data_IF_507014506658
#
_entry.id   IF_507014506658
#
_cell.length_a   1.000
_cell.length_b   1.000
_cell.length_c   1.000
_cell.angle_alpha   90.00
_cell.angle_beta   90.00
_cell.angle_gamma   90.00
#
_symmetry.space_group_name_H-M   'P 1'
#
loop_
_entity.id
_entity.type
_entity.pdbx_description
1 polymer ?
#
# COMPACT_ATOMS: atom_id res chain seq x y z
N UNK A 1 -3.52 -21.29 61.18
CA UNK A 1 -2.49 -20.57 60.42
C UNK A 1 -2.49 -20.46 59.04
N UNK A 2 -3.03 -20.18 58.16
CA UNK A 2 -2.90 -20.75 56.69
C UNK A 2 -1.55 -19.50 56.10
N UNK A 3 -0.61 -19.64 56.09
CA UNK A 3 0.72 -18.93 55.39
C UNK A 3 -0.40 -18.96 53.93
N UNK A 4 -0.01 -17.22 53.31
CA UNK A 4 -0.18 -17.27 51.80
C UNK A 4 1.06 -16.93 51.54
N UNK A 5 1.87 -18.35 50.89
CA UNK A 5 3.20 -18.14 50.34
C UNK A 5 2.95 -16.72 49.13
N UNK A 6 3.31 -15.32 49.13
CA UNK A 6 3.79 -14.63 48.14
C UNK A 6 5.02 -15.11 47.34
N UNK A 7 4.70 -16.14 46.48
CA UNK A 7 5.79 -15.96 45.04
C UNK A 7 6.18 -14.75 44.55
N UNK A 8 7.06 -14.08 44.71
CA UNK A 8 7.36 -12.81 44.32
C UNK A 8 8.69 -13.43 42.70
N UNK A 9 7.45 -13.00 41.99
CA UNK A 9 8.02 -12.77 40.57
C UNK A 9 8.94 -11.71 39.88
N UNK A 10 9.90 -11.55 40.64
CA UNK A 10 11.13 -11.01 40.52
C UNK A 10 11.34 -11.13 38.68
N UNK A 11 10.09 -10.21 37.87
CA UNK A 11 11.08 -10.53 36.55
C UNK A 11 12.58 -9.75 36.75
N UNK A 12 13.24 -10.88 36.11
CA UNK A 12 14.56 -9.97 35.84
C UNK A 12 15.00 -8.82 35.26
N UNK A 13 15.41 -7.74 36.26
CA UNK A 13 15.99 -6.39 36.20
C UNK A 13 16.31 -6.43 34.43
N UNK A 14 17.22 -7.62 33.78
CA UNK A 14 17.84 -7.64 32.67
C UNK A 14 16.86 -7.93 31.39
N UNK A 15 15.77 -8.12 31.79
CA UNK A 15 14.78 -8.99 30.86
C UNK A 15 14.07 -7.50 30.67
N UNK A 16 14.19 -6.69 31.58
CA UNK A 16 12.98 -5.23 31.31
C UNK A 16 13.90 -4.43 30.46
N UNK A 17 15.57 -4.68 30.43
CA UNK A 17 16.03 -3.55 29.92
C UNK A 17 16.46 -4.21 28.77
N UNK A 18 16.61 -5.23 28.12
CA UNK A 18 16.47 -5.74 27.02
C UNK A 18 15.02 -5.12 25.90
N UNK A 19 13.90 -5.71 26.87
CA UNK A 19 12.39 -5.40 26.08
C UNK A 19 12.68 -3.32 25.83
N UNK A 20 13.38 -2.67 26.67
CA UNK A 20 13.42 -0.94 26.40
C UNK A 20 14.16 -1.38 25.02
N UNK A 21 15.16 -1.71 25.60
CA UNK A 21 16.23 -1.64 24.60
C UNK A 21 15.82 -1.99 22.76
N UNK A 22 14.95 -2.64 22.95
CA UNK A 22 14.01 -3.46 21.51
C UNK A 22 13.36 -2.63 21.14
N UNK A 23 12.65 -2.02 21.82
CA UNK A 23 11.69 -1.08 21.75
C UNK A 23 12.86 0.23 20.83
N UNK A 24 13.41 0.74 21.77
CA UNK A 24 14.33 2.32 21.55
C UNK A 24 15.06 1.65 20.14
N UNK A 25 15.71 0.49 19.73
CA UNK A 25 15.89 0.04 18.67
C UNK A 25 14.78 0.63 17.29
N UNK A 26 13.44 0.01 17.71
CA UNK A 26 12.40 0.12 16.74
C UNK A 26 11.96 -1.54 16.37
N UNK A 27 13.18 -2.22 17.01
CA UNK A 27 12.69 -3.60 16.60
C UNK A 27 11.21 -4.47 17.12
N UNK A 28 10.54 -3.60 18.10
CA UNK A 28 9.24 -3.76 18.99
C UNK A 28 8.41 -2.68 18.98
N UNK A 29 7.21 -2.76 18.94
CA UNK A 29 5.81 -1.95 18.89
C UNK A 29 4.97 -2.06 18.07
N UNK A 30 4.12 -0.80 17.32
CA UNK A 30 3.19 -0.98 16.18
C UNK A 30 3.47 0.08 15.61
N UNK A 31 3.04 -0.32 13.94
CA UNK A 31 3.29 0.30 13.08
C UNK A 31 1.75 0.37 12.06
N UNK A 32 1.03 1.31 11.43
CA UNK A 32 0.02 1.05 11.15
C UNK A 32 0.42 1.63 9.45
N UNK A 33 -0.12 0.90 8.55
CA UNK A 33 -0.32 1.56 7.03
C UNK A 33 -1.11 0.86 6.31
N UNK A 34 -1.37 1.99 5.44
CA UNK A 34 -2.99 1.95 4.94
C UNK A 34 -1.91 1.82 3.25
N UNK A 35 -2.87 1.33 2.68
CA UNK A 35 -2.41 1.57 1.16
C UNK A 35 -3.96 1.11 0.34
N UNK A 36 -4.01 1.63 -0.91
CA UNK A 36 -4.98 2.00 -2.19
C UNK A 36 -5.65 0.82 -2.09
N UNK A 37 -6.45 0.40 -2.31
CA UNK A 37 -7.44 -1.03 -2.63
C UNK A 37 -7.02 -1.33 -3.98
N UNK A 38 -6.67 -0.61 -4.81
CA UNK A 38 -6.32 -0.72 -5.87
C UNK A 38 -5.21 -0.57 -6.60
N UNK A 39 -4.60 -1.47 -5.44
CA UNK A 39 -2.66 -1.42 -5.25
C UNK A 39 -2.24 -3.27 -6.43
N UNK A 40 -1.55 -3.48 -6.35
CA UNK A 40 -1.12 -4.51 -6.65
C UNK A 40 -0.75 -5.45 -5.95
N UNK A 41 -1.34 -6.65 -5.48
CA UNK A 41 -1.35 -7.34 -4.29
C UNK A 41 -0.30 -8.29 -4.56
N UNK A 42 0.70 -8.68 -5.54
CA UNK A 42 1.83 -9.39 -5.34
C UNK A 42 2.86 -8.55 -5.07
N UNK A 43 2.94 -7.44 -5.01
CA UNK A 43 3.76 -6.64 -4.58
C UNK A 43 3.53 -5.93 -3.19
N UNK A 44 2.13 -5.91 -3.02
CA UNK A 44 2.05 -5.70 -1.69
C UNK A 44 2.38 -7.11 -0.72
N UNK A 45 2.29 -8.16 -1.49
CA UNK A 45 2.54 -9.20 -0.22
C UNK A 45 4.37 -9.33 -0.02
N UNK A 46 4.93 -9.35 -1.33
CA UNK A 46 6.47 -9.44 -1.41
C UNK A 46 6.88 -8.24 -0.45
N UNK A 47 6.39 -7.13 -0.51
CA UNK A 47 6.44 -6.06 0.71
C UNK A 47 6.79 -6.32 2.10
N UNK A 48 5.15 -6.84 2.40
CA UNK A 48 4.47 -7.02 3.79
C UNK A 48 5.43 -8.23 4.29
N UNK A 49 5.49 -9.25 3.52
CA UNK A 49 6.46 -10.47 3.80
C UNK A 49 7.63 -10.21 4.17
N UNK A 50 8.46 -9.31 3.50
CA UNK A 50 9.95 -8.70 3.22
C UNK A 50 9.72 -8.08 4.66
N UNK A 51 9.04 -7.13 5.39
CA UNK A 51 9.27 -6.48 6.59
C UNK A 51 9.04 -7.76 8.19
N UNK A 52 7.95 -8.29 7.87
CA UNK A 52 7.68 -9.65 8.59
C UNK A 52 8.80 -10.26 9.05
N UNK A 53 9.77 -10.38 7.98
CA UNK A 53 10.84 -11.43 7.87
C UNK A 53 11.85 -10.58 8.72
N UNK A 54 12.10 -9.41 8.30
CA UNK A 54 13.37 -8.60 9.07
C UNK A 54 12.82 -8.65 10.59
N UNK A 55 11.83 -8.04 10.92
CA UNK A 55 10.78 -7.51 12.06
C UNK A 55 9.87 -9.00 12.97
N UNK A 56 9.92 -9.69 13.26
CA UNK A 56 9.22 -10.72 13.35
C UNK A 56 8.50 -10.16 14.52
N UNK A 57 9.14 -9.18 15.63
CA UNK A 57 8.45 -9.29 16.76
C UNK A 57 7.64 -7.94 16.60
N UNK A 58 7.48 -6.78 15.40
CA UNK A 58 6.71 -5.52 15.43
C UNK A 58 5.29 -6.54 15.32
N UNK A 59 3.94 -5.62 15.75
CA UNK A 59 2.93 -5.14 15.59
C UNK A 59 2.62 -4.90 14.35
N UNK A 60 2.92 -5.34 13.09
CA UNK A 60 2.12 -4.60 11.72
C UNK A 60 0.98 -4.67 11.48
N UNK A 61 0.16 -3.46 11.50
CA UNK A 61 -0.99 -3.54 11.25
C UNK A 61 -1.10 -2.59 10.00
N UNK A 62 -2.12 -3.17 8.83
CA UNK A 62 -2.02 -3.13 7.60
C UNK A 62 -3.39 -3.14 7.10
N UNK A 63 -4.22 -2.42 6.57
CA UNK A 63 -5.25 -2.29 5.86
C UNK A 63 -5.65 -1.57 4.48
N UNK A 64 -6.63 -2.19 3.13
CA UNK A 64 -6.91 -1.04 2.18
C UNK A 64 -7.71 -0.20 2.60
N UNK A 65 -7.72 1.27 2.01
CA UNK A 65 -9.08 1.80 2.06
C UNK A 65 -8.80 2.75 0.51
N UNK A 66 -9.97 2.83 0.64
CA UNK A 66 -11.01 3.78 -0.46
C UNK A 66 -9.81 5.17 -0.26
N UNK A 67 -8.95 5.74 -1.85
CA UNK A 67 -8.33 7.13 -1.84
C UNK A 67 -8.84 8.12 -0.56
N UNK A 68 -9.88 8.36 -0.55
CA UNK A 68 -9.91 9.70 0.53
C UNK A 68 -10.34 9.10 1.77
N UNK A 69 -10.64 8.03 2.21
CA UNK A 69 -10.25 7.20 3.54
C UNK A 69 -8.49 7.63 3.61
N UNK A 70 -7.62 6.95 2.61
CA UNK A 70 -6.60 6.92 2.90
C UNK A 70 -5.75 8.01 3.39
N UNK A 71 -6.25 8.94 2.26
CA UNK A 71 -5.35 10.14 3.06
C UNK A 71 -6.21 11.10 3.83
N UNK A 72 -7.56 10.78 4.33
CA UNK A 72 -7.98 11.11 5.79
C UNK A 72 -7.06 10.74 7.05
N UNK A 73 -7.25 9.60 6.80
CA UNK A 73 -7.02 8.97 7.78
C UNK A 73 -4.75 8.96 7.93
N UNK A 74 -4.47 9.36 6.83
CA UNK A 74 -3.18 9.63 6.89
C UNK A 74 -2.78 11.17 7.25
N UNK A 75 -3.85 11.93 6.82
CA UNK A 75 -3.58 13.42 7.20
C UNK A 75 -3.64 13.61 9.01
N UNK A 76 -4.86 12.56 9.63
CA UNK A 76 -5.14 12.49 10.71
C UNK A 76 -3.94 11.71 11.48
N UNK A 77 -2.97 11.41 10.82
CA UNK A 77 -1.81 10.69 11.52
C UNK A 77 -2.32 9.17 12.26
N UNK A 78 -3.61 8.86 12.06
CA UNK A 78 -3.84 7.98 12.27
C UNK A 78 -3.18 6.40 11.51
N UNK A 79 -2.55 6.65 10.27
CA UNK A 79 -1.81 5.82 10.15
C UNK A 79 -0.20 6.11 10.07
N UNK A 80 0.91 6.00 9.81
CA UNK A 80 2.44 5.97 9.70
C UNK A 80 2.66 6.09 8.71
N UNK A 81 2.30 5.30 7.51
CA UNK A 81 2.65 5.68 6.46
C UNK A 81 1.33 4.93 5.84
N UNK A 82 1.09 5.34 4.28
CA UNK A 82 0.82 4.98 3.16
C UNK A 82 1.20 4.23 2.15
N UNK A 83 0.60 3.36 1.18
CA UNK A 83 1.12 2.88 -0.03
C UNK A 83 0.36 3.33 -1.17
N UNK A 84 0.37 4.17 -1.62
CA UNK A 84 -0.39 4.14 -3.04
C UNK A 84 0.19 5.15 -4.07
N UNK A 85 -0.79 5.13 -5.09
CA UNK A 85 0.19 5.82 -6.53
C UNK A 85 0.65 7.81 -6.00
N UNK A 86 0.95 8.42 -6.61
CA UNK A 86 1.49 10.26 -7.00
C UNK A 86 0.21 10.76 -6.93
N UNK A 87 0.01 11.09 -6.19
CA UNK A 87 -1.32 12.19 -6.27
C UNK A 87 -0.45 13.76 -5.74
N UNK A 88 -1.65 14.58 -6.78
CA UNK A 88 -1.16 16.44 -5.78
C UNK A 88 -1.28 16.47 -4.59
N UNK A 89 -2.01 15.84 -3.98
CA UNK A 89 -2.38 15.94 -2.42
C UNK A 89 -1.16 16.02 -1.15
N UNK A 90 -0.32 14.59 -1.47
CA UNK A 90 0.62 14.14 -1.10
C UNK A 90 2.35 14.85 -1.28
N UNK A 91 2.03 15.78 -2.34
CA UNK A 91 3.54 16.66 -2.17
C UNK A 91 3.98 17.20 -1.50
N UNK A 92 3.88 17.29 -0.20
CA UNK A 92 4.19 18.26 0.42
C UNK A 92 4.70 17.00 1.88
N UNK A 93 4.43 15.56 1.36
CA UNK A 93 4.95 14.80 2.37
C UNK A 93 5.94 14.03 1.84
N UNK A 94 6.95 13.02 2.62
CA UNK A 94 8.41 12.71 2.70
C UNK A 94 7.79 11.23 1.68
N UNK A 95 8.80 10.84 0.48
CA UNK A 95 7.95 9.16 0.18
C UNK A 95 9.30 8.51 -0.57
N UNK A 96 9.30 7.35 -0.53
CA UNK A 96 9.97 6.64 -1.07
C UNK A 96 9.62 5.43 -2.29
N UNK A 97 10.34 5.64 -3.01
CA UNK A 97 9.68 4.92 -4.80
C UNK A 97 9.57 3.22 -4.18
N UNK A 98 8.92 2.54 -4.38
CA UNK A 98 8.47 1.01 -4.26
C UNK A 98 8.47 0.68 -5.92
N UNK A 99 7.71 1.26 -6.23
CA UNK A 99 7.72 0.48 -8.44
C UNK A 99 7.44 2.37 -9.15
N UNK A 100 8.00 2.32 -10.36
CA UNK A 100 7.42 2.33 -11.43
C UNK A 100 6.22 1.70 -12.40
N UNK A 101 5.58 2.04 -12.47
CA UNK A 101 4.46 1.27 -13.71
C UNK A 101 4.23 2.28 -14.98
N UNK A 102 3.69 1.73 -15.97
CA UNK A 102 3.23 2.37 -16.89
C UNK A 102 1.79 2.25 -17.07
N UNK A 103 1.05 3.41 -17.72
CA UNK A 103 -0.34 3.63 -17.90
C UNK A 103 -0.73 2.75 -19.15
N UNK A 104 -1.59 2.25 -19.61
CA UNK A 104 -2.22 1.50 -20.83
C UNK A 104 -3.73 1.88 -20.60
N UNK A 105 -4.22 2.12 -22.31
CA UNK A 105 -5.50 1.95 -22.76
C UNK A 105 -5.95 0.78 -22.29
N UNK A 106 -6.92 -0.07 -21.83
CA UNK A 106 -7.63 -1.61 -21.79
C UNK A 106 -8.95 -1.64 -22.65
N UNK A 107 -9.06 -2.23 -23.85
CA UNK A 107 -10.31 -2.55 -24.25
C UNK A 107 -10.30 -3.92 -24.28
N UNK A 108 -11.30 -4.25 -25.16
CA UNK A 108 -12.37 -5.40 -25.64
C UNK A 108 -11.01 -5.79 -26.94
N UNK A 109 -10.62 -7.02 -26.65
CA UNK A 109 -10.02 -7.45 -27.84
C UNK A 109 -10.83 -7.83 -29.77
N UNK A 110 -11.92 -8.08 -29.18
CA UNK A 110 -12.94 -7.63 -30.61
C UNK A 110 -13.13 -6.61 -30.76
N UNK A 111 -12.80 -5.24 -30.41
CA UNK A 111 -13.24 -3.81 -30.47
C UNK A 111 -12.04 -3.08 -31.07
N UNK A 112 -12.02 -1.99 -31.90
CA UNK A 112 -11.27 -0.86 -32.33
C UNK A 112 -11.50 -0.10 -31.53
N UNK A 113 -10.45 0.39 -31.04
CA UNK A 113 -10.09 1.79 -29.80
C UNK A 113 -11.01 3.24 -30.24
N UNK A 114 -10.78 3.07 -31.36
CA UNK A 114 -11.10 4.47 -32.29
C UNK A 114 -12.53 4.65 -31.93
N UNK A 115 -13.87 3.28 -31.84
CA UNK A 115 -14.80 3.62 -31.99
C UNK A 115 -15.62 3.44 -30.32
N UNK A 116 -14.66 3.45 -29.33
CA UNK A 116 -14.74 3.20 -28.04
C UNK A 116 -14.58 4.41 -26.85
N UNK A 117 -15.43 4.69 -26.26
CA UNK A 117 -16.04 5.80 -25.25
C UNK A 117 -14.89 5.86 -23.79
N UNK A 118 -14.12 6.54 -23.35
CA UNK A 118 -13.52 6.17 -22.09
C UNK A 118 -14.85 6.29 -21.18
N UNK A 119 -14.33 5.14 -20.09
CA UNK A 119 -15.28 4.75 -18.83
C UNK A 119 -14.58 5.24 -17.92
N UNK A 120 -13.41 4.95 -18.14
CA UNK A 120 -12.96 5.32 -16.28
C UNK A 120 -11.09 5.67 -16.71
N UNK A 121 -10.41 6.86 -15.93
CA UNK A 121 -8.77 6.94 -16.29
C UNK A 121 -8.58 7.54 -15.03
N UNK A 122 -7.68 6.48 -14.41
CA UNK A 122 -6.87 6.07 -13.21
C UNK A 122 -6.67 7.65 -12.65
N UNK A 123 -5.96 8.39 -13.45
CA UNK A 123 -5.49 9.48 -13.47
C UNK A 123 -6.63 10.57 -12.56
N UNK A 124 -8.05 10.47 -13.25
CA UNK A 124 -8.84 11.12 -12.71
C UNK A 124 -9.71 11.24 -11.03
N UNK A 125 -9.49 12.59 -10.38
CA UNK A 125 -10.29 12.34 -9.01
C UNK A 125 -11.55 12.08 -8.89
N UNK A 126 -12.18 12.67 -9.95
CA UNK A 126 -13.41 12.40 -9.92
C UNK A 126 -14.59 10.79 -10.03
N UNK A 127 -13.60 9.89 -10.49
CA UNK A 127 -14.29 8.69 -10.61
C UNK A 127 -13.65 7.60 -9.24
N UNK A 128 -13.47 7.75 -7.82
CA UNK A 128 -13.34 6.94 -7.45
C UNK A 128 -14.84 5.69 -6.71
N UNK A 129 -15.25 6.22 -7.77
CA UNK A 129 -16.82 4.93 -7.64
C UNK A 129 -16.81 4.16 -7.91
N UNK A 130 -15.57 3.40 -8.88
CA UNK A 130 -15.35 2.21 -9.36
C UNK A 130 -14.66 1.21 -8.83
N UNK A 131 -14.85 0.78 -8.26
CA UNK A 131 -13.76 -0.71 -8.33
C UNK A 131 -12.97 -0.75 -9.72
N UNK A 132 -11.74 -0.87 -9.47
CA UNK A 132 -11.16 -1.86 -10.58
C UNK A 132 -11.45 -2.91 -11.14
N UNK A 133 -12.29 -3.78 -10.56
CA UNK A 133 -12.87 -5.41 -10.92
C UNK A 133 -14.42 -4.47 -11.71
N UNK A 134 -14.82 -4.09 -10.91
CA UNK A 134 -16.46 -3.50 -12.28
C UNK A 134 -15.83 -2.55 -13.40
N UNK A 135 -14.61 -1.70 -13.58
CA UNK A 135 -14.59 -1.00 -14.75
C UNK A 135 -13.74 -2.00 -15.69
N UNK A 136 -12.57 -3.27 -15.27
CA UNK A 136 -12.82 -4.11 -15.89
C UNK A 136 -13.72 -4.78 -16.48
N UNK A 137 -15.38 -5.00 -15.74
CA UNK A 137 -16.21 -6.06 -16.50
C UNK A 137 -16.94 -5.09 -17.48
N UNK A 138 -16.71 -4.15 -17.22
CA UNK A 138 -17.66 -2.76 -18.55
C UNK A 138 -17.09 -2.82 -19.43
N UNK A 139 -15.55 -2.77 -19.52
CA UNK A 139 -14.25 -3.14 -20.83
C UNK A 139 -14.63 -4.41 -21.42
N UNK A 140 -14.98 -5.45 -20.58
CA UNK A 140 -15.53 -7.04 -21.03
C UNK A 140 -16.09 -7.23 -22.09
N UNK A 141 -17.58 -6.17 -21.28
CA UNK A 141 -18.76 -5.66 -21.67
C UNK A 141 -19.11 -4.95 -23.20
N UNK A 142 -18.20 -4.62 -23.46
CA UNK A 142 -17.78 -3.80 -24.52
C UNK A 142 -18.04 -2.01 -24.42
N UNK A 143 -18.67 -1.67 -23.45
CA UNK A 143 -18.74 -0.69 -22.63
C UNK A 143 -18.10 0.52 -23.46
N UNK A 144 -16.65 0.21 -23.22
CA UNK A 144 -15.69 1.64 -23.84
C UNK A 144 -14.39 0.91 -23.37
N UNK A 145 -13.23 2.02 -23.16
CA UNK A 145 -12.09 1.62 -22.87
C UNK A 145 -11.50 2.33 -21.42
N UNK A 146 -11.16 1.61 -20.36
CA UNK A 146 -10.08 2.32 -19.13
C UNK A 146 -8.65 2.80 -19.51
N UNK A 147 -8.49 3.45 -19.19
CA UNK A 147 -7.01 3.80 -18.45
C UNK A 147 -6.43 3.34 -16.97
N UNK A 148 -5.94 2.31 -16.66
CA UNK A 148 -5.24 1.65 -15.91
C UNK A 148 -3.95 1.51 -15.93
N UNK A 149 -3.12 0.73 -14.68
CA UNK A 149 -1.63 0.77 -14.51
C UNK A 149 -1.32 -0.81 -15.22
N UNK A 150 -0.12 -1.29 -15.66
CA UNK A 150 0.29 -1.92 -16.42
C UNK A 150 0.05 -3.36 -15.33
N UNK A 151 0.04 -3.31 -14.30
CA UNK A 151 0.12 -4.51 -13.24
C UNK A 151 -1.48 -5.17 -13.40
N UNK A 152 -2.19 -4.93 -14.27
CA UNK A 152 -3.97 -5.28 -14.41
C UNK A 152 -3.60 -6.80 -15.08
N UNK A 153 -2.46 -7.01 -16.13
CA UNK A 153 -2.19 -7.95 -17.26
C UNK A 153 -2.44 -9.24 -16.13
N UNK A 154 -2.00 -9.05 -14.92
CA UNK A 154 -2.15 -10.36 -14.07
C UNK A 154 -3.97 -10.22 -13.69
N UNK A 155 -4.79 -9.72 -13.78
CA UNK A 155 -5.99 -10.02 -13.53
C UNK A 155 -7.22 -11.55 -14.43
N UNK A 156 -7.73 -11.78 -13.75
CA UNK A 156 -8.47 -12.89 -14.27
C UNK A 156 -9.22 -12.17 -15.76
N UNK A 157 -9.40 -11.21 -16.01
CA UNK A 157 -10.15 -10.45 -16.92
C UNK A 157 -9.05 -10.45 -18.42
N UNK A 158 -7.54 -10.14 -17.97
CA UNK A 158 -7.28 -10.25 -18.80
C UNK A 158 -6.84 -10.69 -19.92
N UNK A 159 -7.25 -11.82 -20.33
CA UNK A 159 -7.55 -12.79 -21.24
C UNK A 159 -8.68 -12.47 -22.41
N UNK A 160 -9.85 -11.33 -22.18
CA UNK A 160 -10.63 -10.94 -23.21
C UNK A 160 -10.36 -9.35 -23.24
N UNK A 161 -9.01 -8.74 -22.69
CA UNK A 161 -8.22 -7.27 -22.76
C UNK A 161 -7.39 -7.53 -24.24
N UNK A 162 -7.68 -6.29 -24.59
CA UNK A 162 -6.25 -6.34 -25.18
C UNK A 162 -5.64 -4.48 -24.61
N UNK A 163 -4.23 -3.98 -24.63
CA UNK A 163 -3.78 -2.54 -24.49
C UNK A 163 -3.12 -2.03 -25.54
N UNK A 164 -2.95 -0.66 -25.72
CA UNK A 164 -1.98 0.60 -25.80
C UNK A 164 -1.71 1.04 -24.54
N UNK A 165 -0.67 0.66 -25.03
CA UNK A 165 0.80 1.77 -24.26
C UNK A 165 0.38 3.12 -24.13
N UNK A 166 -0.02 3.38 -23.44
CA UNK A 166 0.44 5.20 -23.03
C UNK A 166 2.04 5.46 -22.73
N UNK A 167 2.52 6.51 -23.38
CA UNK A 167 4.33 6.85 -22.59
C UNK A 167 4.10 7.85 -21.60
N UNK A 168 3.58 6.80 -20.78
CA UNK A 168 3.20 7.97 -19.55
C UNK A 168 3.60 6.83 -18.14
N UNK A 169 4.49 7.54 -17.20
CA UNK A 169 5.07 7.02 -16.04
C UNK A 169 3.94 6.98 -14.67
N UNK A 170 3.55 6.42 -14.17
CA UNK A 170 3.32 6.37 -12.84
C UNK A 170 4.10 5.73 -11.85
N UNK A 171 4.28 6.30 -10.46
CA UNK A 171 5.12 5.40 -9.49
C UNK A 171 3.87 5.29 -8.32
N UNK A 172 4.52 3.74 -7.87
CA UNK A 172 4.04 3.78 -6.47
C UNK A 172 5.17 3.76 -5.75
N UNK A 173 4.09 4.32 -4.43
CA UNK A 173 5.21 5.52 -3.18
C UNK A 173 4.91 4.74 -2.02
N UNK A 174 5.67 4.59 -1.01
CA UNK A 174 5.54 4.85 0.56
C UNK A 174 5.55 5.96 0.97
N UNK A 175 4.83 6.78 1.06
CA UNK A 175 4.51 8.10 1.86
C UNK A 175 4.00 8.32 3.21
N UNK A 176 4.89 8.95 3.59
CA UNK A 176 5.51 9.38 5.67
C UNK A 176 4.98 10.37 6.03
N UNK A 177 4.88 11.07 7.29
CA UNK A 177 5.23 12.59 7.14
C UNK A 177 6.65 12.65 8.11
N UNK A 178 6.90 13.65 7.26
CA UNK A 178 8.56 14.16 7.68
C UNK A 178 9.28 14.15 9.28
N UNK A 179 8.37 14.44 10.10
CA UNK A 179 8.30 14.90 11.62
C UNK A 179 8.48 13.17 12.05
N UNK A 180 8.07 12.22 11.60
CA UNK A 180 7.45 11.03 12.23
C UNK A 180 8.69 10.65 13.23
N UNK A 181 8.60 10.36 14.11
CA UNK A 181 9.28 9.63 15.57
C UNK A 181 9.46 8.67 15.55
N UNK A 182 8.26 7.74 15.16
CA UNK A 182 8.19 6.43 14.78
C UNK A 182 9.46 5.66 14.15
N UNK A 183 10.41 4.84 15.10
CA UNK A 183 11.68 4.18 14.86
C UNK A 183 11.79 3.03 13.87
N UNK A 184 10.49 2.33 14.15
CA UNK A 184 9.88 1.11 13.29
C UNK A 184 9.88 1.63 12.09
N UNK A 185 9.05 3.01 11.71
CA UNK A 185 9.27 3.34 10.11
C UNK A 185 10.13 3.46 9.86
N UNK A 186 11.43 4.28 10.18
CA UNK A 186 12.26 4.63 10.09
C UNK A 186 13.44 2.84 9.67
N UNK A 187 13.27 1.94 10.37
CA UNK A 187 14.18 0.55 9.85
C UNK A 187 13.36 -0.17 8.67
N UNK A 188 12.08 -0.02 8.50
CA UNK A 188 11.14 -0.30 7.30
C UNK A 188 11.67 0.40 5.71
N UNK A 189 11.58 1.96 6.50
CA UNK A 189 11.89 2.98 5.23
C UNK A 189 13.53 2.36 4.65
N UNK A 190 14.53 1.82 5.77
CA UNK A 190 15.60 1.44 5.35
C UNK A 190 16.12 0.29 4.63
N UNK A 191 15.04 -0.46 5.20
CA UNK A 191 14.90 -1.97 4.50
C UNK A 191 14.45 -1.68 3.19
N UNK A 192 13.60 -1.44 2.88
CA UNK A 192 12.94 -0.91 1.23
C UNK A 192 14.02 -0.02 0.22
N UNK A 193 14.74 0.67 0.94
CA UNK A 193 16.08 1.51 -0.05
C UNK A 193 17.12 0.73 0.04
N UNK A 194 17.10 -0.43 0.64
CA UNK A 194 18.76 -1.32 0.24
C UNK A 194 18.21 -2.92 -0.47
N UNK A 195 16.97 -2.86 -0.99
CA UNK A 195 16.31 -4.09 -1.55
C UNK A 195 15.83 -3.66 -2.66
#
# INVERSE_FOLDING_TARGET
AFAIGFTNHHFPLALSYQIIEEYQKGNQGSIFIGFIKSLDDELLLKLLQKIKDHFPHIDLHYKAYSRKELLTLFKERQLDAIITFEYPEIKDYQHLLIKTCHLRKYYHQACSLDSLKLIYDVRQESMEQYEIEQTLLKVCLKEGYAILHDFIESNQYSKYLQYQDLDILSSISLYYHKDSTNKILKNILQLIEKG
#
